data_IF_424076039349
#
_entry.id   IF_424076039349
#
_cell.length_a   1.000
_cell.length_b   1.000
_cell.length_c   1.000
_cell.angle_alpha   90.00
_cell.angle_beta   90.00
_cell.angle_gamma   90.00
#
_symmetry.space_group_name_H-M   'P 1'
#
loop_
_entity.id
_entity.type
_entity.pdbx_description
1 polymer ?
#
# COMPACT_ATOMS: atom_id res chain seq x y z
N UNK A 1 -15.82 8.27 -10.91
CA UNK A 1 -16.40 7.89 -9.96
C UNK A 1 -17.06 8.51 -8.66
N UNK A 2 -17.09 9.62 -8.64
CA UNK A 2 -18.29 10.88 -7.82
C UNK A 2 -19.66 10.29 -8.48
N UNK A 3 -19.98 10.71 -9.38
CA UNK A 3 -21.85 10.12 -9.76
C UNK A 3 -21.82 8.95 -9.53
N UNK A 4 -20.96 7.73 -9.80
CA UNK A 4 -21.06 6.35 -9.44
C UNK A 4 -21.40 5.97 -7.88
N UNK A 5 -20.92 6.98 -7.53
CA UNK A 5 -21.05 7.15 -5.40
C UNK A 5 -22.47 7.22 -5.30
N UNK A 6 -22.28 8.52 -5.49
CA UNK A 6 -23.84 9.02 -5.64
C UNK A 6 -24.96 7.94 -6.32
N UNK A 7 -25.16 7.51 -6.96
CA UNK A 7 -25.48 6.60 -7.93
C UNK A 7 -25.82 5.52 -6.64
N UNK A 8 -25.12 5.10 -5.95
CA UNK A 8 -25.26 3.89 -5.81
C UNK A 8 -26.04 3.94 -4.32
N UNK A 9 -25.52 5.13 -3.51
CA UNK A 9 -26.62 5.44 -2.27
C UNK A 9 -27.45 5.96 -2.52
N UNK A 10 -27.95 6.85 -3.32
CA UNK A 10 -29.26 7.54 -3.73
C UNK A 10 -30.05 6.83 -4.44
N UNK A 11 -29.65 5.97 -5.51
CA UNK A 11 -30.99 4.97 -6.25
C UNK A 11 -30.60 3.50 -5.95
N UNK A 12 -29.76 2.96 -5.27
CA UNK A 12 -29.58 1.24 -4.82
C UNK A 12 -29.67 0.77 -3.57
N UNK A 13 -29.77 2.70 -2.82
CA UNK A 13 -29.98 2.40 -1.40
C UNK A 13 -28.35 1.73 -0.49
N UNK A 14 -27.41 2.24 -1.38
CA UNK A 14 -26.22 1.08 -0.41
C UNK A 14 -25.73 2.25 0.78
N UNK A 15 -25.65 1.69 1.81
CA UNK A 15 -25.09 1.81 2.89
C UNK A 15 -23.39 2.89 2.58
N UNK A 16 -23.06 4.04 2.71
CA UNK A 16 -21.99 4.80 2.73
C UNK A 16 -21.13 4.01 3.13
N UNK A 17 -20.94 3.37 4.10
CA UNK A 17 -20.13 2.45 4.98
C UNK A 17 -19.21 1.61 4.39
N UNK A 18 -20.23 1.44 3.47
CA UNK A 18 -19.71 -0.02 2.30
C UNK A 18 -19.17 0.02 1.40
N UNK A 19 -18.58 1.56 0.78
CA UNK A 19 -17.86 1.92 -0.04
C UNK A 19 -17.00 2.42 0.07
N UNK A 20 -15.81 1.77 -0.12
CA UNK A 20 -14.24 2.12 -0.71
C UNK A 20 -13.72 2.73 -2.28
N UNK A 21 -13.52 4.05 -1.90
CA UNK A 21 -13.31 4.82 -2.75
C UNK A 21 -11.67 4.91 -2.86
N UNK A 22 -10.72 5.06 -3.86
CA UNK A 22 -9.63 5.08 -3.95
C UNK A 22 -8.74 5.66 -4.85
N UNK A 23 -8.09 6.38 -4.31
CA UNK A 23 -7.16 7.41 -5.61
C UNK A 23 -5.71 7.56 -5.46
N UNK A 24 -4.83 8.00 -6.39
CA UNK A 24 -3.13 8.35 -6.57
C UNK A 24 -2.70 9.22 -5.08
N UNK A 25 -3.79 10.28 -5.10
CA UNK A 25 -3.04 10.91 -3.91
C UNK A 25 -4.26 11.77 -3.17
N UNK A 26 -3.42 12.69 -1.87
CA UNK A 26 -4.33 13.15 -1.23
C UNK A 26 -5.05 14.09 -1.33
N UNK A 27 -4.70 14.78 -2.67
CA UNK A 27 -5.44 16.09 -2.97
C UNK A 27 -6.81 15.54 -3.63
N UNK A 28 -6.64 14.69 -5.03
CA UNK A 28 -7.31 13.76 -5.25
C UNK A 28 -8.48 13.00 -4.94
N UNK A 29 -8.34 12.57 -3.22
CA UNK A 29 -8.86 11.81 -2.20
C UNK A 29 -9.99 13.37 -1.66
N UNK A 30 -9.63 13.97 -1.23
CA UNK A 30 -10.10 15.24 -0.62
C UNK A 30 -11.49 16.04 -1.96
N UNK A 31 -10.55 16.05 -2.64
CA UNK A 31 -11.72 17.01 -4.01
C UNK A 31 -12.80 15.87 -4.46
N UNK A 32 -12.40 14.47 -4.89
CA UNK A 32 -13.33 13.58 -4.70
C UNK A 32 -14.18 13.62 -3.51
N UNK A 33 -13.96 13.99 -2.21
CA UNK A 33 -14.79 14.03 -1.07
C UNK A 33 -15.75 15.07 -1.10
N UNK A 34 -14.91 16.24 -1.25
CA UNK A 34 -15.95 17.33 -1.59
C UNK A 34 -16.93 17.38 -2.75
N UNK A 35 -16.97 16.82 -3.58
CA UNK A 35 -17.65 16.59 -4.59
C UNK A 35 -19.05 15.83 -4.79
N UNK A 36 -18.30 14.82 -4.21
CA UNK A 36 -19.57 13.29 -3.25
C UNK A 36 -20.48 14.15 -2.38
N UNK A 37 -20.00 15.06 -1.37
CA UNK A 37 -20.83 16.14 -0.56
C UNK A 37 -21.65 16.91 -1.01
N UNK A 38 -21.17 17.62 -1.74
CA UNK A 38 -22.06 18.49 -2.88
C UNK A 38 -23.16 17.86 -3.51
N UNK A 39 -23.12 16.79 -4.25
CA UNK A 39 -24.20 15.92 -4.73
C UNK A 39 -24.57 15.07 -3.94
N UNK A 40 -24.84 14.78 -2.52
CA UNK A 40 -25.58 14.05 -1.80
C UNK A 40 -26.06 15.14 -0.52
N UNK A 41 -25.67 16.30 -0.36
CA UNK A 41 -25.90 17.36 0.21
C UNK A 41 -25.94 16.36 2.19
N UNK A 42 -24.87 15.25 1.83
CA UNK A 42 -24.76 14.64 3.56
C UNK A 42 -23.29 14.51 3.76
N UNK A 43 -23.13 14.68 5.09
CA UNK A 43 -21.36 14.17 5.61
C UNK A 43 -21.01 13.25 4.97
N UNK A 44 -19.82 12.98 4.09
CA UNK A 44 -19.39 11.59 3.86
C UNK A 44 -18.49 11.05 4.80
N UNK A 45 -18.78 11.25 5.88
CA UNK A 45 -17.34 11.62 6.93
C UNK A 45 -17.74 9.27 6.63
N UNK A 46 -18.75 8.70 6.58
CA UNK A 46 -18.20 7.48 6.50
C UNK A 46 -18.51 6.59 4.80
N UNK A 47 -18.19 7.39 4.23
CA UNK A 47 -17.68 6.71 2.74
C UNK A 47 -16.16 6.59 2.83
N UNK A 48 -15.53 5.34 2.88
CA UNK A 48 -13.94 5.54 3.10
C UNK A 48 -13.49 6.23 1.77
N UNK A 49 -12.99 7.35 1.49
CA UNK A 49 -12.42 8.06 0.48
C UNK A 49 -11.03 8.23 0.95
N UNK A 50 -10.03 7.62 0.14
CA UNK A 50 -8.61 7.47 0.49
C UNK A 50 -7.42 7.08 -0.83
N UNK A 51 -6.24 7.38 -0.28
CA UNK A 51 -5.38 6.70 -1.21
C UNK A 51 -4.84 5.33 -0.42
N UNK A 52 -4.33 4.43 -1.49
CA UNK A 52 -3.68 3.62 -1.64
C UNK A 52 -3.18 3.39 -0.11
N UNK A 53 -2.33 3.97 0.01
CA UNK A 53 -1.54 4.47 1.44
C UNK A 53 -1.92 4.62 2.46
N UNK A 54 -3.30 5.79 2.58
CA UNK A 54 -3.76 5.94 3.69
C UNK A 54 -4.77 4.67 4.07
N UNK A 55 -5.30 4.03 3.22
CA UNK A 55 -5.98 2.85 3.65
C UNK A 55 -5.04 1.85 4.33
N UNK A 56 -4.05 1.38 3.77
CA UNK A 56 -3.14 0.49 4.41
C UNK A 56 -2.42 0.89 5.61
N UNK A 57 -2.17 2.29 6.22
CA UNK A 57 -1.77 2.97 7.46
C UNK A 57 -3.24 2.85 8.18
N UNK A 58 -4.35 2.52 7.40
CA UNK A 58 -5.43 2.87 8.71
C UNK A 58 -5.63 0.96 8.55
N UNK A 59 -5.31 0.35 8.14
CA UNK A 59 -5.35 -1.12 8.00
C UNK A 59 -4.33 -1.99 9.39
N UNK A 60 -3.33 -1.27 9.13
CA UNK A 60 -1.76 -1.68 9.86
C UNK A 60 -2.00 -0.99 11.25
N UNK A 61 -2.49 0.23 11.54
CA UNK A 61 -2.98 0.95 12.55
C UNK A 61 -4.06 0.20 13.41
N UNK A 62 -5.12 -0.50 12.78
CA UNK A 62 -6.20 -1.51 13.80
C UNK A 62 -5.43 -2.83 13.90
N UNK A 63 -4.29 -3.18 13.08
CA UNK A 63 -4.09 -4.74 13.10
C UNK A 63 -2.61 -4.71 13.44
N UNK A 64 -1.91 -3.39 13.97
CA UNK A 64 -0.29 -3.47 14.42
C UNK A 64 0.19 -4.69 15.42
N UNK A 65 -0.50 -5.50 16.14
CA UNK A 65 -0.01 -6.72 16.89
C UNK A 65 -0.01 -8.03 16.20
N UNK A 66 -0.87 -7.85 15.28
CA UNK A 66 -1.00 -9.55 14.12
C UNK A 66 0.42 -8.95 13.55
N UNK A 67 0.83 -7.89 12.88
CA UNK A 67 1.58 -7.48 12.41
C UNK A 67 3.17 -8.00 13.40
N UNK A 68 3.16 -7.79 14.55
CA UNK A 68 4.71 -7.34 15.20
C UNK A 68 4.27 -6.75 15.80
N UNK A 69 3.71 -5.56 15.76
CA UNK A 69 4.13 -4.40 15.86
C UNK A 69 3.85 -3.39 17.23
N UNK A 70 4.47 -2.10 17.64
CA UNK A 70 3.95 -1.80 18.92
C UNK A 70 2.75 -0.31 18.30
N UNK A 71 1.65 0.14 18.97
CA UNK A 71 0.91 0.93 18.19
C UNK A 71 1.00 2.37 17.83
N UNK A 72 2.62 2.57 18.79
CA UNK A 72 3.48 3.74 18.63
C UNK A 72 4.51 3.51 17.39
N UNK A 73 4.13 2.75 16.46
CA UNK A 73 5.03 2.68 15.40
C UNK A 73 5.45 3.86 14.66
N UNK A 74 6.92 3.75 13.82
CA UNK A 74 7.02 5.50 13.10
C UNK A 74 6.61 4.99 11.64
N UNK A 75 6.47 5.75 10.74
CA UNK A 75 6.81 6.05 9.28
C UNK A 75 8.08 6.41 8.93
N UNK A 76 9.42 5.79 8.62
CA UNK A 76 10.78 6.92 7.68
C UNK A 76 9.89 6.96 6.60
N UNK A 77 10.70 8.26 6.09
CA UNK A 77 10.42 8.87 4.45
C UNK A 77 11.86 8.14 3.74
N UNK A 78 11.68 9.20 3.01
CA UNK A 78 12.94 8.36 1.67
C UNK A 78 14.32 8.69 2.10
N UNK A 79 14.70 9.88 2.82
CA UNK A 79 15.45 10.14 3.01
C UNK A 79 16.30 9.32 4.57
N UNK A 80 15.45 8.86 5.46
CA UNK A 80 15.66 7.97 6.67
C UNK A 80 15.53 6.81 5.87
N UNK A 81 15.38 5.74 4.77
CA UNK A 81 15.21 5.13 4.43
C UNK A 81 16.71 4.88 4.03
N UNK A 82 16.84 5.84 2.97
CA UNK A 82 18.44 5.84 2.22
C UNK A 82 19.16 6.06 3.05
N UNK A 83 19.22 7.01 4.44
CA UNK A 83 20.46 6.74 5.26
C UNK A 83 20.82 5.25 5.99
N UNK A 84 19.38 4.87 6.41
CA UNK A 84 19.51 2.96 7.14
C UNK A 84 20.50 2.44 5.97
N UNK A 85 19.89 2.27 4.23
CA UNK A 85 20.50 1.59 3.44
C UNK A 85 22.12 2.08 3.48
N UNK A 86 22.38 3.35 3.52
CA UNK A 86 24.02 3.80 3.77
C UNK A 86 24.75 2.90 5.21
N UNK A 87 23.89 3.28 6.45
CA UNK A 87 24.23 2.73 7.26
C UNK A 87 24.52 1.09 7.88
N UNK A 88 23.65 0.41 6.81
CA UNK A 88 23.74 -1.42 6.65
C UNK A 88 24.88 -1.13 5.50
N UNK A 89 25.28 -0.52 4.45
CA UNK A 89 26.31 -1.04 3.53
C UNK A 89 27.88 -0.59 4.12
N UNK A 90 28.02 0.40 5.23
CA UNK A 90 28.77 0.41 6.19
C UNK A 90 28.93 -0.19 7.04
N UNK A 91 28.44 -0.88 7.91
CA UNK A 91 28.29 -1.94 9.14
C UNK A 91 28.61 -3.46 8.18
N UNK A 92 27.91 -3.47 6.83
CA UNK A 92 29.00 -4.56 6.34
C UNK A 92 29.90 -4.54 5.54
N UNK A 93 30.90 -2.98 5.64
CA UNK A 93 32.24 -2.99 4.89
C UNK A 93 32.10 -2.86 3.41
N UNK A 94 31.22 -2.51 3.11
CA UNK A 94 30.69 -2.49 1.40
C UNK A 94 30.96 -0.93 0.39
N UNK A 95 31.81 -0.94 0.02
CA UNK A 95 32.58 0.54 -0.72
C UNK A 95 30.73 1.13 -1.57
N UNK A 96 30.16 2.27 -1.41
CA UNK A 96 29.02 2.90 -2.19
C UNK A 96 29.59 3.24 -3.27
N UNK A 97 31.01 3.06 -3.58
CA UNK A 97 31.57 3.35 -4.86
C UNK A 97 31.18 2.45 -6.00
N UNK A 98 31.06 1.09 -5.57
CA UNK A 98 30.89 0.29 -6.21
C UNK A 98 28.98 0.07 -5.70
N UNK A 99 28.59 -0.03 -4.63
CA UNK A 99 27.14 -0.72 -4.12
C UNK A 99 26.34 0.63 -3.96
N UNK A 100 25.92 1.32 -4.83
CA UNK A 100 25.18 2.65 -4.61
C UNK A 100 24.10 2.19 -4.01
N UNK A 101 23.70 3.03 -2.59
CA UNK A 101 23.13 2.97 -1.26
C UNK A 101 21.74 3.56 -2.31
N UNK A 102 21.41 4.23 -3.32
CA UNK A 102 20.24 4.89 -4.04
C UNK A 102 19.74 3.61 -4.80
N UNK A 103 20.65 3.11 -5.48
CA UNK A 103 20.63 1.90 -6.32
C UNK A 103 19.62 0.83 -5.49
N UNK A 104 20.68 0.22 -4.51
CA UNK A 104 20.14 -0.44 -3.53
C UNK A 104 19.10 -0.45 -3.35
N UNK A 105 18.63 0.75 -2.23
CA UNK A 105 17.15 1.22 -1.98
C UNK A 105 16.18 1.12 -3.17
N UNK A 106 16.27 1.66 -4.28
CA UNK A 106 15.02 1.53 -4.87
C UNK A 106 15.04 0.20 -5.54
N UNK A 107 15.87 -0.61 -5.62
CA UNK A 107 15.98 -2.13 -5.34
C UNK A 107 15.12 -2.87 -4.89
N UNK A 108 15.22 -2.57 -3.69
CA UNK A 108 14.34 -2.87 -2.27
C UNK A 108 12.81 -2.32 -2.65
N UNK A 109 13.11 -1.24 -2.78
CA UNK A 109 11.26 -0.45 -2.62
C UNK A 109 10.56 -1.64 -4.38
N UNK A 110 11.46 -1.88 -5.26
CA UNK A 110 10.85 -2.23 -6.25
C UNK A 110 10.20 -3.66 -6.16
N UNK A 111 11.33 -4.20 -5.18
CA UNK A 111 11.01 -5.52 -4.67
C UNK A 111 9.64 -5.92 -4.07
N UNK A 112 9.65 -4.77 -2.79
CA UNK A 112 8.34 -4.36 -2.11
C UNK A 112 6.68 -4.30 -3.09
N UNK A 113 7.24 -3.54 -4.49
CA UNK A 113 6.37 -2.83 -4.93
C UNK A 113 5.63 -4.13 -5.89
N UNK A 114 6.79 -5.22 -5.87
CA UNK A 114 6.42 -7.17 -6.53
C UNK A 114 5.83 -7.83 -5.57
N UNK A 115 5.70 -7.52 -4.50
CA UNK A 115 5.33 -8.38 -2.95
C UNK A 115 6.41 -9.49 -2.85
N UNK A 116 7.54 -9.09 -3.34
CA UNK A 116 9.04 -9.98 -3.01
C UNK A 116 9.65 -9.77 -1.51
N UNK A 117 9.81 -10.54 -0.84
CA UNK A 117 10.45 -10.16 0.26
C UNK A 117 11.96 -11.07 0.27
N UNK A 118 13.10 -10.52 1.02
CA UNK A 118 14.44 -10.84 0.59
C UNK A 118 14.53 -12.50 0.30
N UNK A 119 13.61 -13.62 0.78
CA UNK A 119 13.65 -14.57 0.57
C UNK A 119 12.95 -14.79 -1.13
N UNK A 120 12.31 -14.14 -1.90
CA UNK A 120 11.70 -14.31 -2.90
C UNK A 120 12.63 -13.70 -3.61
N UNK A 121 13.10 -12.46 -3.32
CA UNK A 121 14.51 -11.68 -4.19
C UNK A 121 15.33 -12.23 -4.52
N UNK A 122 15.84 -13.13 -3.42
CA UNK A 122 17.27 -14.25 -3.81
C UNK A 122 16.76 -14.91 -5.09
N UNK A 123 15.73 -15.49 -4.87
CA UNK A 123 15.11 -16.45 -6.65
C UNK A 123 15.80 -15.99 -7.67
N UNK A 124 15.99 -14.37 -8.00
CA UNK A 124 16.12 -13.94 -8.83
C UNK A 124 17.15 -13.24 -9.24
N UNK A 125 18.19 -13.36 -7.97
CA UNK A 125 19.68 -12.90 -8.28
C UNK A 125 20.45 -13.04 -9.82
N UNK A 126 21.55 -12.44 -10.21
CA UNK A 126 21.97 -13.10 -11.20
C UNK A 126 23.20 -12.18 -11.49
N UNK A 127 23.51 -11.15 -10.89
CA UNK A 127 24.55 -10.57 -10.29
C UNK A 127 25.12 -10.47 -8.75
N UNK A 128 26.60 -9.82 -8.50
CA UNK A 128 26.73 -9.28 -7.02
C UNK A 128 26.12 -8.20 -7.06
N UNK A 129 25.72 -7.17 -7.47
CA UNK A 129 24.69 -6.31 -6.86
C UNK A 129 23.34 -6.76 -6.25
N UNK A 130 22.97 -7.79 -6.82
CA UNK A 130 21.61 -8.13 -6.46
C UNK A 130 21.47 -9.58 -5.30
N UNK A 131 22.94 -10.10 -5.16
CA UNK A 131 23.20 -10.63 -4.12
C UNK A 131 23.14 -9.72 -2.84
N UNK A 132 24.10 -8.29 -2.96
CA UNK A 132 24.38 -7.26 -1.61
C UNK A 132 22.96 -6.65 -1.43
N UNK A 133 22.07 -6.72 -2.89
CA UNK A 133 21.02 -6.25 -2.73
C UNK A 133 19.83 -6.78 -1.78
N UNK A 134 20.12 -8.00 -1.67
CA UNK A 134 19.21 -9.16 -1.14
C UNK A 134 19.75 -8.87 0.69
N UNK A 135 21.23 -9.33 0.86
CA UNK A 135 21.68 -8.91 1.88
C UNK A 135 20.83 -7.75 2.99
N UNK A 136 21.47 -6.93 2.13
CA UNK A 136 21.09 -5.01 2.87
C UNK A 136 19.23 -5.05 2.88
N UNK A 137 18.69 -5.69 1.95
CA UNK A 137 17.47 -5.87 2.17
C UNK A 137 16.32 -6.58 3.44
N UNK A 138 17.89 -7.63 3.93
CA UNK A 138 17.41 -8.38 4.84
C UNK A 138 17.40 -7.64 6.06
N UNK A 139 18.92 -6.93 6.06
CA UNK A 139 18.89 -6.28 7.21
C UNK A 139 18.46 -4.88 7.65
N UNK A 140 17.80 -4.28 6.03
CA UNK A 140 16.97 -3.37 6.43
C UNK A 140 15.02 -3.36 7.08
N UNK A 141 14.87 -4.77 6.57
CA UNK A 141 13.58 -5.46 7.43
C UNK A 141 13.89 -5.15 8.67
N UNK A 142 15.15 -6.16 9.37
CA UNK A 142 15.31 -6.41 10.98
C UNK A 142 15.53 -5.03 11.27
N UNK A 143 16.24 -4.15 10.60
CA UNK A 143 16.47 -2.86 11.43
C UNK A 143 14.95 -1.94 11.64
N UNK A 144 14.24 -2.16 10.68
CA UNK A 144 12.67 -1.62 10.90
C UNK A 144 12.21 -2.18 12.17
N UNK A 145 12.09 -3.30 11.71
CA UNK A 145 11.38 -4.19 12.84
C UNK A 145 12.09 -4.07 14.48
N UNK A 146 13.10 -4.16 14.49
CA UNK A 146 13.63 -3.67 15.69
C UNK A 146 13.55 -1.94 16.34
N UNK A 147 13.70 -1.08 15.57
CA UNK A 147 12.93 0.29 15.55
C UNK A 147 11.63 0.79 15.43
N UNK A 148 10.73 -0.50 15.53
CA UNK A 148 9.26 -0.43 15.40
C UNK A 148 9.00 0.87 14.30
N UNK A 149 9.45 0.44 13.11
CA UNK A 149 9.49 1.24 11.89
C UNK A 149 9.02 0.65 10.84
N UNK A 150 8.11 1.11 10.33
CA UNK A 150 7.50 0.89 8.60
C UNK A 150 8.49 2.13 7.53
N UNK A 151 8.11 1.39 6.22
CA UNK A 151 9.03 2.42 5.26
C UNK A 151 7.53 2.75 4.92
N UNK A 152 7.59 3.24 3.54
CA UNK A 152 6.01 3.71 3.06
C UNK A 152 6.12 2.67 2.01
N UNK A 153 6.84 2.17 1.26
CA UNK A 153 6.02 0.34 0.70
C UNK A 153 5.44 -0.52 1.54
N UNK A 154 5.81 -0.68 2.49
CA UNK A 154 5.28 -1.78 4.03
C UNK A 154 3.85 -1.27 4.32
N UNK A 155 3.68 0.10 3.85
CA UNK A 155 2.38 0.80 3.86
C UNK A 155 1.12 -0.26 3.13
N UNK A 156 1.58 -0.80 1.79
CA UNK A 156 0.97 -1.20 0.63
C UNK A 156 1.15 -3.05 0.82
N UNK A 157 2.49 -3.45 1.65
CA UNK A 157 2.65 -4.96 1.76
C UNK A 157 2.22 -5.47 2.28
N UNK A 158 2.28 -4.78 3.56
CA UNK A 158 1.80 -5.61 5.61
C UNK A 158 0.45 -5.53 5.13
N UNK A 159 -0.57 -5.03 4.66
CA UNK A 159 -2.00 -5.20 4.35
C UNK A 159 -2.42 -6.66 4.03
N UNK A 160 -1.28 -7.05 2.75
CA UNK A 160 -1.42 -8.13 1.63
C UNK A 160 -0.89 -9.27 2.86
N UNK A 161 0.25 -9.17 3.34
CA UNK A 161 0.71 -10.28 4.21
C UNK A 161 -0.38 -10.52 5.68
N UNK A 162 -1.23 -9.77 6.21
CA UNK A 162 -2.18 -10.11 7.09
C UNK A 162 -3.05 -10.69 6.38
N UNK A 163 -3.51 -9.98 5.09
CA UNK A 163 -4.99 -10.59 4.87
C UNK A 163 -4.46 -12.29 4.10
N UNK A 164 -3.34 -12.41 4.05
CA UNK A 164 -3.10 -13.58 3.76
C UNK A 164 -2.80 -14.63 4.76
N UNK A 165 -1.91 -13.90 5.87
CA UNK A 165 -1.98 -14.78 7.30
C UNK A 165 -3.50 -15.08 8.08
N UNK A 166 -4.33 -14.12 7.81
CA UNK A 166 -5.37 -13.72 9.04
C UNK A 166 -6.80 -13.27 7.90
N UNK A 167 -7.60 -14.83 7.54
CA UNK A 167 -8.52 -15.11 6.73
C UNK A 167 -9.90 -14.11 7.17
N UNK A 168 -10.16 -14.23 8.59
CA UNK A 168 -11.18 -13.39 9.41
C UNK A 168 -11.24 -12.13 9.03
N UNK A 169 -9.90 -11.37 9.13
CA UNK A 169 -9.78 -9.77 9.05
C UNK A 169 -10.02 -9.70 7.87
N UNK A 170 -9.38 -10.38 6.63
CA UNK A 170 -9.93 -10.38 5.27
C UNK A 170 -11.37 -10.27 5.10
N UNK A 171 -12.27 -11.54 5.56
CA UNK A 171 -13.62 -11.59 5.29
C UNK A 171 -14.00 -9.91 6.21
N UNK A 172 -13.62 -9.60 7.14
CA UNK A 172 -14.37 -8.41 7.71
C UNK A 172 -14.04 -7.36 6.91
N UNK A 173 -12.72 -6.95 6.06
CA UNK A 173 -12.74 -5.70 5.09
C UNK A 173 -13.42 -5.97 3.86
N UNK A 174 -14.35 -7.34 3.43
CA UNK A 174 -14.91 -7.59 2.53
C UNK A 174 -15.98 -7.32 2.53
N UNK A 175 -16.74 -7.74 4.07
CA UNK A 175 -17.80 -7.39 4.78
C UNK A 175 -18.55 -5.74 4.78
N UNK A 176 -17.05 -5.32 5.38
CA UNK A 176 -17.22 -4.09 5.35
C UNK A 176 -17.53 -3.15 3.31
N UNK A 177 -16.32 -3.20 3.01
CA UNK A 177 -16.83 -2.57 1.60
C UNK A 177 -17.00 -3.41 0.72
N UNK A 178 -18.01 -3.70 -0.03
CA UNK A 178 -19.15 -4.64 -1.00
C UNK A 178 -18.94 -3.78 -2.15
N UNK A 179 -18.42 -2.60 -2.02
CA UNK A 179 -18.36 -1.91 -3.27
C UNK A 179 -16.87 -0.62 -3.66
N UNK A 180 -16.27 -1.35 -4.18
CA UNK A 180 -14.85 -0.92 -4.41
C UNK A 180 -14.47 0.28 -6.04
N UNK A 181 -14.06 1.28 -5.70
CA UNK A 181 -14.12 1.94 -6.55
C UNK A 181 -12.71 2.59 -7.11
N UNK A 182 -11.97 2.36 -8.01
CA UNK A 182 -10.65 3.07 -8.38
C UNK A 182 -10.43 3.83 -9.32
N UNK A 183 -10.10 5.00 -8.97
CA UNK A 183 -9.43 6.15 -9.94
C UNK A 183 -8.21 6.17 -10.44
N UNK A 184 -7.98 6.54 -11.43
CA UNK A 184 -6.12 6.24 -12.28
C UNK A 184 -5.77 4.93 -12.47
N UNK A 185 -6.71 4.03 -12.77
CA UNK A 185 -5.94 2.54 -12.37
C UNK A 185 -5.01 1.75 -13.39
N UNK A 186 -4.94 2.67 -14.40
CA UNK A 186 -3.61 2.89 -15.37
C UNK A 186 -2.18 3.02 -14.62
N UNK A 187 -1.87 3.65 -13.76
CA UNK A 187 -1.28 3.62 -12.25
C UNK A 187 -0.99 2.86 -11.45
N UNK A 188 -1.75 1.81 -11.36
CA UNK A 188 -1.78 0.73 -10.65
C UNK A 188 -0.92 -0.41 -10.63
N UNK A 189 0.35 -0.32 -9.65
CA UNK A 189 1.28 -1.38 -9.01
C UNK A 189 0.83 -2.76 -8.47
N UNK A 190 1.76 -3.77 -9.03
CA UNK A 190 1.44 -5.28 -8.55
C UNK A 190 0.43 -5.31 -7.28
N UNK A 191 1.06 -4.53 -6.38
CA UNK A 191 0.89 -4.75 -4.72
C UNK A 191 -0.62 -4.23 -4.28
N UNK A 192 -0.77 -2.68 -5.32
CA UNK A 192 -2.07 -2.10 -5.38
C UNK A 192 -2.85 -3.46 -6.02
N UNK A 193 -3.01 -3.66 -7.13
CA UNK A 193 -3.78 -4.82 -7.83
C UNK A 193 -4.16 -5.71 -7.03
N UNK A 194 -2.85 -6.33 -6.10
CA UNK A 194 -3.36 -7.86 -5.37
C UNK A 194 -4.42 -7.15 -4.34
N UNK A 195 -3.86 -6.04 -3.57
CA UNK A 195 -4.75 -5.93 -2.40
C UNK A 195 -6.26 -5.42 -2.80
N UNK A 196 -6.55 -4.86 -3.68
CA UNK A 196 -7.86 -4.17 -4.78
C UNK A 196 -8.03 -5.79 -5.25
N UNK A 197 -8.08 -6.73 -5.16
CA UNK A 197 -8.21 -8.22 -6.19
C UNK A 197 -8.70 -9.00 -4.73
N UNK A 198 -7.78 -9.17 -3.50
CA UNK A 198 -8.46 -9.61 -2.64
C UNK A 198 -9.67 -8.73 -1.56
N UNK A 199 -9.73 -7.76 -1.50
CA UNK A 199 -11.10 -6.79 -1.35
C UNK A 199 -12.02 -6.73 -2.06
N UNK A 200 -11.93 -7.44 -3.34
CA UNK A 200 -13.26 -7.40 -4.12
C UNK A 200 -13.63 -8.93 -4.26
N UNK A 201 -12.63 -9.68 -4.13
CA UNK A 201 -12.91 -11.16 -4.80
C UNK A 201 -14.19 -11.71 -3.75
N UNK A 202 -14.78 -11.48 -2.70
CA UNK A 202 -16.35 -11.98 -2.51
C UNK A 202 -17.54 -11.25 -3.13
N UNK A 203 -17.83 -10.22 -3.08
CA UNK A 203 -18.76 -9.32 -3.60
C UNK A 203 -18.79 -9.14 -5.03
N UNK A 204 -17.24 -8.72 -5.55
CA UNK A 204 -17.28 -8.67 -7.29
C UNK A 204 -17.73 -7.48 -7.90
N UNK A 205 -17.88 -6.22 -7.06
CA UNK A 205 -18.52 -5.22 -7.07
C UNK A 205 -17.12 -4.20 -7.33
N UNK A 206 -16.68 -4.20 -8.39
CA UNK A 206 -15.68 -3.60 -8.53
C UNK A 206 -16.09 -2.33 -9.61
N UNK A 207 -15.11 -0.85 -9.21
CA UNK A 207 -15.86 0.02 -10.35
C UNK A 207 -13.77 0.75 -10.73
N UNK A 208 -13.73 0.73 -11.92
CA UNK A 208 -12.06 1.25 -12.10
C UNK A 208 -12.41 2.25 -12.95
N UNK A 209 -11.70 3.33 -13.05
CA UNK A 209 -11.78 4.12 -14.15
C UNK A 209 -10.23 4.67 -14.33
N UNK A 210 -9.54 4.79 -15.36
CA UNK A 210 -8.54 4.89 -16.33
C UNK A 210 -8.51 5.69 -17.41
N UNK A 211 -7.34 6.05 -17.60
CA UNK A 211 -6.93 6.92 -18.80
C UNK A 211 -5.52 5.75 -19.82
N UNK A 212 -5.76 5.39 -20.94
CA UNK A 212 -5.07 4.29 -21.22
C UNK A 212 -3.81 5.73 -21.86
N UNK A 213 -4.05 6.38 -22.53
CA UNK A 213 -3.64 7.42 -23.05
C UNK A 213 -2.35 8.19 -22.08
N UNK A 214 -2.82 8.06 -20.54
CA UNK A 214 -1.86 8.81 -20.02
C UNK A 214 -0.84 7.69 -19.00
N UNK A 215 -1.58 6.07 -19.37
CA UNK A 215 -0.16 5.47 -18.66
C UNK A 215 1.32 5.77 -19.21
N UNK A 216 2.32 5.66 -18.39
CA UNK A 216 3.75 6.33 -18.86
C UNK A 216 4.35 5.12 -18.61
#
# INVERSE_FOLDING_TARGET
LTTKIAYLINNNNVDPSNILAITFTNKAANEMKSRVENMLGLDTNMIQISTFHSFGLKVIKRHYDKLGFKSNFTIIDSDDSLATVKRILKDMNLDPKFFNPKTIRNKISSAKNELMDPVELDKFTNNELDEVTVKVYTEYQNKLKINNSLDFDDLLMLPIILFNENKEILEYYQEKFKYILIDEYQDTNRVQYILTKMLSAKYKNICVVGDPDQSI
#
